data_IF_585450645630
#
_entry.id   IF_585450645630
#
_cell.length_a   1.000
_cell.length_b   1.000
_cell.length_c   1.000
_cell.angle_alpha   90.00
_cell.angle_beta   90.00
_cell.angle_gamma   90.00
#
_symmetry.space_group_name_H-M   'P 1'
#
loop_
_entity.id
_entity.type
_entity.pdbx_description
1 polymer ?
#
# COMPACT_ATOMS: atom_id res chain seq x y z
N UNK A 1 -8.05 2.51 17.21
CA UNK A 1 -7.60 3.41 15.84
C UNK A 1 -8.28 3.16 14.74
N UNK A 2 -8.90 4.11 14.14
CA UNK A 2 -9.98 4.19 13.24
C UNK A 2 -9.24 4.82 12.05
N UNK A 3 -9.15 3.43 10.93
CA UNK A 3 -8.89 4.21 9.66
C UNK A 3 -9.49 5.23 8.73
N UNK A 4 -8.97 6.23 8.61
CA UNK A 4 -9.83 7.11 7.64
C UNK A 4 -9.98 6.61 6.78
N UNK A 5 -11.38 7.18 6.10
CA UNK A 5 -11.67 6.39 4.80
C UNK A 5 -12.52 7.77 4.13
N UNK A 6 -11.96 8.59 2.92
CA UNK A 6 -11.23 8.06 1.76
C UNK A 6 -9.68 8.08 2.47
N UNK A 7 -8.87 6.89 2.06
CA UNK A 7 -7.49 7.28 2.30
C UNK A 7 -6.71 8.48 1.20
N UNK A 8 -6.01 8.75 1.58
CA UNK A 8 -5.59 10.00 0.68
C UNK A 8 -3.99 9.76 0.00
N UNK A 9 -3.97 10.27 -1.25
CA UNK A 9 -2.62 9.77 -1.75
C UNK A 9 -1.26 9.69 -1.52
N UNK A 10 -1.00 10.58 -0.82
CA UNK A 10 -0.05 10.72 0.04
C UNK A 10 0.15 10.52 1.47
N UNK A 11 -1.11 8.94 1.64
CA UNK A 11 -1.37 8.65 2.84
C UNK A 11 -0.49 7.08 2.61
N UNK A 12 -0.03 7.10 3.76
CA UNK A 12 0.69 5.46 4.00
C UNK A 12 0.28 4.47 3.49
N UNK A 13 0.27 3.02 2.85
CA UNK A 13 0.19 2.76 2.27
C UNK A 13 -0.80 1.35 3.38
N UNK A 14 -0.39 1.30 4.61
CA UNK A 14 -0.80 0.64 5.15
C UNK A 14 -2.60 1.18 5.63
N UNK A 15 -2.78 2.30 5.30
CA UNK A 15 -4.16 2.67 5.27
C UNK A 15 -5.24 2.15 4.34
N UNK A 16 -4.37 1.40 3.36
CA UNK A 16 -5.38 0.73 2.52
C UNK A 16 -5.99 -0.63 3.13
N UNK A 17 -7.02 -0.73 2.66
CA UNK A 17 -7.65 -2.13 3.14
C UNK A 17 -7.11 -3.60 3.01
N UNK A 18 -7.05 -4.16 4.26
CA UNK A 18 -6.72 -5.61 4.22
C UNK A 18 -4.79 -5.05 4.49
N UNK A 19 -4.33 -4.06 4.44
CA UNK A 19 -2.90 -3.72 4.73
C UNK A 19 -2.75 -3.60 5.86
N UNK A 20 -2.19 -4.49 7.12
CA UNK A 20 -2.01 -3.54 8.54
C UNK A 20 -0.72 -3.15 8.38
N UNK A 21 -0.65 -1.98 9.23
CA UNK A 21 0.02 -1.26 9.84
C UNK A 21 1.22 -2.12 10.26
N UNK A 22 2.69 -2.37 9.93
CA UNK A 22 3.68 -3.07 10.12
C UNK A 22 3.22 -4.47 9.78
N UNK A 23 2.23 -5.26 9.38
CA UNK A 23 2.01 -6.48 8.76
C UNK A 23 3.03 -7.05 8.11
N UNK A 24 2.92 -7.81 7.26
CA UNK A 24 3.95 -8.51 6.22
C UNK A 24 3.59 -7.88 4.95
N UNK A 25 2.39 -7.54 4.44
CA UNK A 25 2.22 -6.41 3.01
C UNK A 25 2.83 -5.89 3.41
N UNK A 26 2.60 -5.15 4.19
CA UNK A 26 3.37 -3.59 4.74
C UNK A 26 4.76 -3.53 4.66
N UNK A 27 5.12 -4.48 5.29
CA UNK A 27 6.87 -4.58 4.82
C UNK A 27 7.59 -5.24 4.02
N UNK A 28 6.38 -5.77 3.20
CA UNK A 28 6.60 -6.09 1.47
C UNK A 28 6.63 -5.43 0.75
N UNK A 29 5.61 -4.30 0.53
CA UNK A 29 5.91 -2.74 0.12
C UNK A 29 6.97 -2.03 0.41
N UNK A 30 7.17 -1.92 1.45
CA UNK A 30 8.03 -0.78 1.72
C UNK A 30 9.50 -1.72 1.56
N UNK A 31 9.73 -2.88 1.49
CA UNK A 31 11.04 -3.42 1.10
C UNK A 31 10.97 -3.16 -0.58
N UNK A 32 9.97 -2.96 -1.56
CA UNK A 32 9.98 -2.86 -2.86
C UNK A 32 9.81 -1.24 -3.07
N UNK A 33 10.00 -0.28 -2.13
CA UNK A 33 9.87 0.78 -2.23
C UNK A 33 8.66 1.73 -2.62
N UNK A 34 7.60 1.08 -2.05
CA UNK A 34 6.13 1.45 -2.22
C UNK A 34 5.71 1.68 -0.85
N UNK A 35 5.57 3.35 -0.41
CA UNK A 35 5.48 4.06 0.79
C UNK A 35 3.95 4.33 0.70
N UNK A 36 3.54 4.82 0.00
CA UNK A 36 2.45 5.79 -0.49
C UNK A 36 1.28 4.84 -1.14
N UNK A 37 -0.11 4.99 -0.79
CA UNK A 37 -0.92 4.69 -1.62
C UNK A 37 -0.66 5.23 -2.80
N UNK A 38 -0.33 6.42 -3.20
CA UNK A 38 0.47 6.92 -5.19
C UNK A 38 1.14 5.83 -5.39
N UNK A 39 1.93 5.37 -4.75
CA UNK A 39 3.48 4.28 -5.45
C UNK A 39 2.57 2.58 -5.49
N UNK A 40 1.59 2.98 -4.44
CA UNK A 40 1.01 1.40 -4.83
C UNK A 40 -0.21 1.46 -5.95
N UNK A 41 -1.02 2.26 -6.30
CA UNK A 41 -1.85 2.49 -7.09
C UNK A 41 -1.34 2.79 -8.90
N UNK A 42 -0.03 3.63 -8.94
CA UNK A 42 1.01 3.17 -9.97
C UNK A 42 1.14 1.92 -10.44
N UNK A 43 1.62 1.07 -9.12
CA UNK A 43 2.17 -0.08 -9.68
C UNK A 43 1.39 -0.65 -10.07
N UNK A 44 0.13 -0.85 -9.40
CA UNK A 44 -1.16 -2.07 -9.67
C UNK A 44 -1.56 -1.72 -11.45
N UNK A 45 -1.90 -0.02 -11.53
CA UNK A 45 -1.78 0.52 -12.92
C UNK A 45 -0.91 0.00 -14.04
N UNK A 46 0.31 0.34 -13.44
CA UNK A 46 1.81 -0.27 -14.60
C UNK A 46 1.59 -1.82 -14.40
N UNK A 47 1.84 -3.04 -13.35
CA UNK A 47 2.26 -3.92 -13.34
C UNK A 47 1.78 -4.94 -11.71
N UNK A 48 0.14 -5.30 -12.28
CA UNK A 48 -0.43 -5.79 -10.56
C UNK A 48 0.32 -7.05 -10.49
N UNK A 49 1.00 -7.69 -11.73
CA UNK A 49 1.24 -9.70 -11.43
C UNK A 49 2.34 -9.05 -10.12
N UNK A 50 3.19 -7.71 -10.00
CA UNK A 50 4.78 -7.42 -8.91
C UNK A 50 3.83 -7.63 -7.54
N UNK A 51 2.49 -7.69 -6.96
CA UNK A 51 1.80 -7.52 -5.95
C UNK A 51 0.92 -8.64 -6.08
N UNK A 52 1.22 -9.95 -6.60
CA UNK A 52 0.85 -11.53 -6.13
C UNK A 52 1.61 -12.15 -5.70
N UNK A 53 2.73 -12.01 -6.36
CA UNK A 53 4.26 -13.45 -5.55
C UNK A 53 4.64 -13.08 -4.22
#
# INVERSE_FOLDING_TARGET
YKKHYPPAFNDEVWRLEKIGKDGSFHKKLTKAGIFTVEDFLRLVARDPQRLRN
#
